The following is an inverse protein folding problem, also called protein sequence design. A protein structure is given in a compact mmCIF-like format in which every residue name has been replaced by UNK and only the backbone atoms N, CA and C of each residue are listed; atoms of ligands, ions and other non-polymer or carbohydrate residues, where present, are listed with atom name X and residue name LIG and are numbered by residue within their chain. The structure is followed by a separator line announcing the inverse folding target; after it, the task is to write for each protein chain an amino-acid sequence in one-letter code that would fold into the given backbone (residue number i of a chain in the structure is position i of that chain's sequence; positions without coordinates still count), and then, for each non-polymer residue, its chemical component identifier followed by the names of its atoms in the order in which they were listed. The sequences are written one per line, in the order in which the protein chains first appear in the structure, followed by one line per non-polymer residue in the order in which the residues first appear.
data_IF_600832568904
#
_entry.id   IF_600832568904
#
_cell.length_a   1.000
_cell.length_b   1.000
_cell.length_c   1.000
_cell.angle_alpha   90.00
_cell.angle_beta   90.00
_cell.angle_gamma   90.00
#
_symmetry.space_group_name_H-M   'P 1'
#
loop_
_entity.id
_entity.type
_entity.pdbx_description
1 polymer ?
#
# COMPACT_ATOMS: atom_id res chain seq x y z
N UNK A 1 23.96 -0.58 -20.80
CA UNK A 1 23.28 0.20 -19.63
C UNK A 1 24.20 -0.07 -18.36
N UNK A 2 24.99 0.53 -17.52
CA UNK A 2 25.45 0.42 -16.33
C UNK A 2 23.98 0.20 -15.21
N UNK A 3 24.29 -0.30 -14.45
CA UNK A 3 22.48 -1.16 -13.19
C UNK A 3 23.70 -0.01 -12.38
N UNK A 4 22.87 0.69 -12.03
CA UNK A 4 23.46 1.76 -10.42
C UNK A 4 22.93 1.32 -9.29
N UNK A 5 24.01 0.76 -8.60
CA UNK A 5 23.49 -0.24 -7.20
C UNK A 5 23.41 1.17 -6.03
N UNK A 6 22.38 1.59 -5.67
CA UNK A 6 22.28 2.39 -5.08
C UNK A 6 21.54 1.69 -3.69
N UNK A 7 21.62 1.69 -2.08
CA UNK A 7 21.04 1.59 -1.21
C UNK A 7 20.37 2.87 -0.48
N UNK A 8 19.19 2.70 0.19
CA UNK A 8 18.29 3.48 0.70
C UNK A 8 19.15 4.84 1.72
N UNK A 9 20.17 4.74 1.92
CA UNK A 9 20.82 5.79 3.07
C UNK A 9 21.39 6.44 1.88
N UNK A 10 22.23 5.79 0.70
CA UNK A 10 22.80 6.47 -0.36
C UNK A 10 21.65 7.72 -1.43
N UNK A 11 20.60 6.65 -1.05
CA UNK A 11 19.73 7.36 -2.05
C UNK A 11 18.89 8.56 -1.15
N UNK A 12 18.81 8.52 -0.18
CA UNK A 12 18.45 10.01 1.22
C UNK A 12 19.42 10.69 1.26
N UNK A 13 20.94 10.58 1.36
CA UNK A 13 21.84 11.69 1.10
C UNK A 13 21.91 12.46 -0.37
N UNK A 14 21.72 11.63 -1.33
CA UNK A 14 21.19 12.30 -2.69
C UNK A 14 20.25 13.44 -2.78
N UNK A 15 18.59 12.80 -1.95
CA UNK A 15 17.59 13.96 -1.86
C UNK A 15 17.90 14.95 -1.29
N UNK A 16 19.05 14.87 -0.09
CA UNK A 16 19.19 15.92 0.59
C UNK A 16 20.03 17.17 0.24
N UNK A 17 21.10 16.41 -1.01
CA UNK A 17 21.74 17.51 -1.44
C UNK A 17 20.75 18.40 -2.95
N UNK A 18 19.79 18.23 -3.04
CA UNK A 18 18.78 18.95 -4.03
C UNK A 18 18.41 20.20 -3.40
N UNK A 19 17.88 21.13 -4.08
CA UNK A 19 17.05 22.27 -3.59
C UNK A 19 15.90 21.97 -3.12
N UNK A 20 15.28 22.69 -2.06
CA UNK A 20 14.29 22.66 -1.55
C UNK A 20 12.60 22.20 -2.48
N UNK A 21 13.04 22.82 -3.67
CA UNK A 21 11.81 23.03 -4.77
C UNK A 21 11.71 21.50 -5.17
N UNK A 22 13.04 21.16 -5.83
CA UNK A 22 13.13 19.66 -6.18
C UNK A 22 12.86 18.41 -5.25
N UNK A 23 13.12 18.77 -3.92
CA UNK A 23 12.46 18.29 -3.13
C UNK A 23 11.21 17.60 -2.81
N UNK A 24 10.32 19.03 -2.89
CA UNK A 24 9.27 18.72 -2.46
C UNK A 24 8.30 18.05 -3.61
N UNK A 25 9.22 18.59 -5.31
CA UNK A 25 8.43 17.91 -6.49
C UNK A 25 8.40 16.46 -6.19
N UNK A 26 9.80 16.00 -5.87
CA UNK A 26 9.83 14.35 -5.45
C UNK A 26 9.13 13.67 -4.37
N UNK A 27 8.72 14.27 -3.72
CA UNK A 27 7.68 13.91 -2.59
C UNK A 27 6.50 14.20 -2.53
N UNK A 28 6.04 14.98 -3.85
CA UNK A 28 4.67 14.71 -4.22
C UNK A 28 4.74 13.79 -4.96
N UNK A 29 5.70 13.46 -6.16
CA UNK A 29 5.58 12.78 -6.96
C UNK A 29 5.25 11.01 -5.95
N UNK A 30 6.47 10.83 -5.13
CA UNK A 30 6.36 9.72 -4.29
C UNK A 30 4.84 9.67 -3.46
N UNK A 31 4.27 10.74 -3.02
CA UNK A 31 3.43 10.42 -2.73
C UNK A 31 1.86 10.02 -3.44
N UNK A 32 2.01 10.41 -4.22
CA UNK A 32 1.22 10.40 -5.70
C UNK A 32 1.23 8.95 -6.16
N UNK A 33 2.39 8.54 -6.36
CA UNK A 33 3.27 7.11 -6.64
C UNK A 33 2.47 6.22 -5.41
N UNK A 34 2.41 6.37 -3.93
CA UNK A 34 2.60 5.85 -2.73
C UNK A 34 0.50 5.76 -2.72
N UNK A 35 -0.12 6.64 -3.08
CA UNK A 35 -1.63 6.57 -3.32
C UNK A 35 -1.91 5.60 -3.91
N UNK A 36 -1.42 6.11 -5.70
CA UNK A 36 -1.90 5.13 -6.48
C UNK A 36 -1.68 3.34 -6.31
N UNK A 37 -0.46 3.80 -5.71
CA UNK A 37 -0.18 1.97 -4.98
C UNK A 37 -0.76 1.43 -3.91
N UNK A 38 -1.19 2.09 -2.97
CA UNK A 38 -2.09 1.87 -2.13
C UNK A 38 -3.52 1.95 -2.21
N UNK A 39 -3.75 2.55 -3.70
CA UNK A 39 -5.53 2.43 -4.07
C UNK A 39 -5.68 0.56 -4.58
N UNK A 40 -4.24 0.55 -5.60
CA UNK A 40 -4.49 -0.94 -5.70
C UNK A 40 -4.40 -2.03 -5.03
N UNK A 41 -3.51 -1.81 -4.12
CA UNK A 41 -3.08 -3.20 -2.91
C UNK A 41 -3.97 -3.05 -2.25
N UNK A 42 -4.74 -2.08 -1.90
CA UNK A 42 -6.49 -1.67 -1.37
C UNK A 42 -7.57 -2.43 -2.13
N UNK A 43 -7.90 -2.19 -3.42
CA UNK A 43 -8.50 -2.95 -4.31
C UNK A 43 -8.13 -4.56 -4.57
N UNK A 44 -6.95 -4.34 -4.39
CA UNK A 44 -6.78 -6.17 -4.70
C UNK A 44 -6.75 -6.85 -3.27
N UNK A 45 -6.61 -6.38 -2.06
CA UNK A 45 -6.88 -6.87 -0.80
C UNK A 45 -8.51 -7.28 -0.56
N UNK A 46 -9.41 -5.94 -0.82
CA UNK A 46 -10.71 -5.85 -1.11
C UNK A 46 -11.13 -6.43 -1.78
N UNK A 47 -10.53 -6.77 -3.27
CA UNK A 47 -11.41 -8.44 -3.81
C UNK A 47 -10.67 -9.75 -3.45
N UNK A 48 -9.48 -9.79 -2.78
CA UNK A 48 -9.45 -10.97 -2.21
C UNK A 48 -10.04 -11.24 -0.78
N UNK A 49 -10.62 -10.42 0.18
CA UNK A 49 -11.73 -10.67 1.01
C UNK A 49 -13.18 -10.57 0.94
N UNK A 50 -13.26 -10.36 -0.32
CA UNK A 50 -14.85 -10.95 -1.16
C UNK A 50 -14.43 -12.10 -1.07
N UNK A 51 -13.82 -12.65 -1.92
CA UNK A 51 -13.61 -13.99 -2.33
C UNK A 51 -13.32 -14.66 -0.96
N UNK A 52 -12.41 -14.59 -0.07
CA UNK A 52 -12.36 -15.29 1.27
C UNK A 52 -13.52 -15.52 2.18
N UNK A 53 -13.93 -14.76 1.99
CA UNK A 53 -16.08 -14.14 2.93
C UNK A 53 -16.82 -15.28 1.88
N UNK A 54 -16.61 -15.00 0.54
CA UNK A 54 -17.43 -15.88 -0.30
C UNK A 54 -17.63 -17.31 -0.09
N UNK A 55 -16.08 -17.86 0.26
CA UNK A 55 -15.56 -19.31 0.62
C UNK A 55 -16.60 -19.70 2.06
N UNK A 56 -16.71 -18.88 2.62
CA UNK A 56 -17.24 -18.88 4.00
C UNK A 56 -18.60 -18.87 4.05
N UNK A 57 -19.10 -18.62 3.20
CA UNK A 57 -20.66 -17.84 3.03
C UNK A 57 -20.82 -16.84 3.19
N UNK A 58 -19.85 -16.20 3.62
CA UNK A 58 -20.38 -14.45 3.99
C UNK A 58 -20.23 -13.34 2.85
N UNK A 59 -21.12 -12.19 2.98
CA UNK A 59 -20.88 -11.09 1.84
C UNK A 59 -20.11 -10.21 2.28
N UNK A 60 -18.83 -9.66 1.83
CA UNK A 60 -18.09 -8.96 2.98
C UNK A 60 -18.81 -7.77 2.07
N UNK A 61 -19.41 -7.38 1.70
CA UNK A 61 -20.13 -6.06 0.56
C UNK A 61 -21.12 -5.68 2.29
N UNK A 62 -21.25 -6.70 2.48
CA UNK A 62 -22.77 -6.53 3.59
C UNK A 62 -22.65 -6.88 5.06
N UNK A 63 -21.40 -6.45 5.42
CA UNK A 63 -20.47 -6.93 6.73
C UNK A 63 -20.42 -5.41 7.55
N UNK A 64 -20.78 -5.19 8.47
CA UNK A 64 -20.20 -4.05 9.12
C UNK A 64 -18.92 -3.62 9.39
N UNK A 65 -18.62 -2.70 9.56
CA UNK A 65 -16.70 -2.30 9.57
C UNK A 65 -16.15 -3.54 10.87
N UNK A 66 -17.48 -3.65 11.93
CA UNK A 66 -16.73 -4.49 13.22
C UNK A 66 -16.82 -5.91 12.72
N UNK A 67 -17.49 -6.42 12.06
CA UNK A 67 -17.75 -7.92 11.29
C UNK A 67 -16.55 -7.81 10.28
N UNK A 68 -16.23 -6.99 9.48
CA UNK A 68 -15.04 -7.39 8.98
C UNK A 68 -13.29 -7.24 9.21
N UNK A 69 -13.31 -6.19 10.54
CA UNK A 69 -12.31 -6.46 11.45
C UNK A 69 -12.27 -7.75 12.17
N UNK A 70 -13.34 -7.96 12.73
CA UNK A 70 -13.34 -9.42 13.23
C UNK A 70 -12.75 -10.78 12.28
N UNK A 71 -12.99 -10.25 11.13
CA UNK A 71 -13.01 -11.67 10.07
C UNK A 71 -11.78 -11.39 9.73
N UNK A 72 -10.75 -10.29 9.47
CA UNK A 72 -9.52 -10.26 9.13
C UNK A 72 -8.58 -10.41 10.46
N UNK A 73 -9.10 -10.25 11.78
CA UNK A 73 -8.07 -11.32 12.51
C UNK A 73 -8.30 -12.25 12.56
N UNK A 74 -9.59 -13.25 12.77
CA UNK A 74 -9.90 -14.41 12.16
C UNK A 74 -8.66 -15.00 11.67
N UNK A 75 -8.58 -14.36 10.14
CA UNK A 75 -7.50 -14.95 8.49
C UNK A 75 -6.15 -14.73 9.55
N UNK A 76 -5.92 -13.60 10.13
CA UNK A 76 -4.39 -13.12 10.38
C UNK A 76 -3.59 -14.53 11.44
N UNK A 77 -4.58 -14.93 12.29
CA UNK A 77 -4.74 -15.75 13.40
C UNK A 77 -5.00 -17.29 12.94
N UNK A 78 -5.01 -17.45 11.75
CA UNK A 78 -5.21 -19.24 11.29
C UNK A 78 -3.79 -19.42 10.74
#
# INVERSE_FOLDING_TARGET
MPTLHIDTDQLLELLLQLDAAERWRLLVKFAEGSRAQMEETRAFAEERLRHLSAERGLDWDSLTEEQREDFVEELLDS
#
